data_IF_482281737782
#
_entry.id   IF_482281737782
#
_cell.length_a   1.000
_cell.length_b   1.000
_cell.length_c   1.000
_cell.angle_alpha   90.00
_cell.angle_beta   90.00
_cell.angle_gamma   90.00
#
_symmetry.space_group_name_H-M   'P 1'
#
loop_
_entity.id
_entity.type
_entity.pdbx_description
1 polymer ?
#
# COMPACT_ATOMS: atom_id res chain seq x y z
N UNK A 1 8.57 7.70 -5.35
CA UNK A 1 10.02 7.67 -5.75
C UNK A 1 10.83 7.13 -6.73
N UNK A 2 10.51 6.19 -7.72
CA UNK A 2 10.79 5.73 -9.06
C UNK A 2 10.53 6.74 -9.69
N UNK A 3 9.46 7.28 -10.37
CA UNK A 3 8.94 8.73 -11.33
C UNK A 3 10.11 9.75 -10.79
N UNK A 4 10.99 10.12 -9.61
CA UNK A 4 10.90 11.31 -9.43
C UNK A 4 12.79 10.90 -9.86
N UNK A 5 13.02 9.56 -9.48
CA UNK A 5 14.42 9.36 -9.54
C UNK A 5 14.85 9.32 -11.47
N UNK A 6 13.81 8.82 -12.27
CA UNK A 6 13.71 8.97 -13.71
C UNK A 6 13.90 10.28 -14.30
N UNK A 7 12.89 11.25 -13.37
CA UNK A 7 13.30 12.88 -14.13
C UNK A 7 14.27 13.46 -13.85
N UNK A 8 14.86 13.08 -12.39
CA UNK A 8 16.54 13.85 -12.31
C UNK A 8 17.33 12.92 -12.95
N UNK A 9 17.05 11.73 -13.85
CA UNK A 9 18.60 11.28 -14.20
C UNK A 9 18.01 12.07 -15.65
N UNK A 10 16.99 12.05 -16.30
CA UNK A 10 16.77 12.29 -17.72
C UNK A 10 17.18 13.86 -17.82
N UNK A 11 17.05 14.67 -16.42
CA UNK A 11 17.15 16.09 -16.88
C UNK A 11 18.69 16.05 -16.56
N UNK A 12 19.16 15.29 -15.96
CA UNK A 12 20.86 15.57 -16.14
C UNK A 12 21.80 14.20 -16.96
N UNK A 13 21.35 13.57 -17.72
CA UNK A 13 22.22 13.31 -18.86
C UNK A 13 21.62 13.62 -20.23
N UNK A 14 20.03 14.23 -20.46
CA UNK A 14 19.72 14.13 -21.65
C UNK A 14 19.06 12.56 -22.61
N UNK A 15 19.51 11.75 -21.48
CA UNK A 15 18.80 10.55 -22.21
C UNK A 15 17.41 10.36 -22.66
N UNK A 16 16.90 10.09 -23.68
CA UNK A 16 15.94 9.72 -24.60
C UNK A 16 15.40 8.24 -24.27
N UNK A 17 15.61 7.48 -24.41
CA UNK A 17 15.80 5.79 -24.32
C UNK A 17 14.45 6.02 -23.75
N UNK A 18 13.30 5.39 -24.54
CA UNK A 18 12.46 5.08 -23.93
C UNK A 18 12.07 4.06 -22.22
N UNK A 19 11.50 4.51 -21.62
CA UNK A 19 11.38 4.17 -20.30
C UNK A 19 10.03 3.41 -19.64
N UNK A 20 9.96 2.40 -19.03
CA UNK A 20 8.73 1.82 -18.10
C UNK A 20 8.99 2.26 -16.74
N UNK A 21 8.07 2.74 -16.49
CA UNK A 21 7.82 3.09 -14.56
C UNK A 21 6.93 1.51 -13.97
N UNK A 22 7.57 0.94 -13.39
CA UNK A 22 6.86 -0.29 -12.44
C UNK A 22 5.68 0.86 -11.83
N UNK A 23 4.84 0.98 -11.53
CA UNK A 23 3.81 1.29 -10.48
C UNK A 23 3.39 -0.23 -9.32
N UNK A 24 4.49 -0.65 -8.32
CA UNK A 24 5.18 -1.20 -7.62
C UNK A 24 3.32 -1.54 -6.82
N UNK A 25 2.79 -0.60 -6.16
CA UNK A 25 1.47 -0.88 -5.14
C UNK A 25 0.37 1.12 -5.53
N UNK A 26 -0.79 0.26 -5.39
CA UNK A 26 -2.15 1.01 -5.57
C UNK A 26 -2.00 2.06 -4.78
N UNK A 27 -2.27 3.29 -5.43
CA UNK A 27 -2.63 4.50 -4.19
C UNK A 27 -3.35 3.94 -2.48
N UNK A 28 -4.39 3.23 -3.38
CA UNK A 28 -5.37 3.01 -1.86
C UNK A 28 -4.57 1.79 -1.03
N UNK A 29 -3.29 1.68 -1.13
CA UNK A 29 -2.43 0.68 -0.10
C UNK A 29 -1.98 1.94 0.91
N UNK A 30 -2.12 3.46 0.43
CA UNK A 30 -1.26 4.15 1.73
C UNK A 30 -2.02 5.54 1.19
N UNK A 31 -3.57 5.61 1.34
CA UNK A 31 -4.03 6.58 1.37
C UNK A 31 -4.17 7.72 2.12
N UNK A 32 -4.04 7.90 3.02
CA UNK A 32 -3.21 9.08 4.04
C UNK A 32 -2.06 9.81 3.56
N UNK A 33 -1.59 9.16 2.99
CA UNK A 33 -0.31 9.92 2.59
C UNK A 33 -0.01 10.06 1.24
N UNK A 34 -1.30 9.74 0.48
CA UNK A 34 -1.26 10.54 -1.24
C UNK A 34 -2.47 11.48 -0.67
N UNK A 35 -3.34 11.31 0.10
CA UNK A 35 -4.46 12.89 0.43
C UNK A 35 -3.24 13.66 0.81
N UNK A 36 -2.43 13.65 1.94
CA UNK A 36 -1.77 14.83 2.19
C UNK A 36 -0.76 15.18 1.32
N UNK A 37 -0.02 14.53 0.18
CA UNK A 37 0.58 14.94 -0.77
C UNK A 37 -0.28 15.50 -1.87
N UNK A 38 -1.63 15.41 -1.70
CA UNK A 38 -2.79 16.33 -2.30
C UNK A 38 -2.77 17.67 -1.41
N UNK A 39 -2.41 17.42 -0.42
CA UNK A 39 -2.99 18.89 0.11
C UNK A 39 -4.73 18.91 1.03
N UNK A 40 -4.93 17.72 1.18
CA UNK A 40 -5.77 17.32 1.92
C UNK A 40 -5.57 16.98 3.74
N UNK A 41 -6.67 17.17 4.21
CA UNK A 41 -7.03 17.13 5.61
C UNK A 41 -6.36 15.66 6.10
N UNK A 42 -6.21 15.27 7.02
CA UNK A 42 -5.70 13.79 7.26
C UNK A 42 -7.16 13.37 8.01
N UNK A 43 -7.71 12.34 7.91
CA UNK A 43 -8.81 11.66 8.68
C UNK A 43 -7.57 10.36 9.52
N UNK A 44 -8.50 9.69 10.70
CA UNK A 44 -7.74 8.97 11.74
C UNK A 44 -7.41 8.04 11.26
N UNK A 45 -8.60 7.07 10.44
CA UNK A 45 -8.58 5.77 9.70
C UNK A 45 -8.46 6.02 8.30
N UNK A 46 -7.45 4.80 8.04
CA UNK A 46 -7.38 4.31 6.61
C UNK A 46 -8.34 3.75 5.68
N UNK A 47 -9.41 3.39 5.85
CA UNK A 47 -10.67 3.06 5.17
C UNK A 47 -11.34 4.23 4.77
N UNK A 48 -11.51 5.32 5.87
CA UNK A 48 -11.67 6.69 5.62
C UNK A 48 -11.29 7.58 4.61
N UNK A 49 -10.21 7.73 4.77
CA UNK A 49 -8.94 7.97 3.81
C UNK A 49 -8.94 7.06 2.82
N UNK A 50 -8.99 6.05 2.47
CA UNK A 50 -9.26 5.46 1.41
C UNK A 50 -10.98 6.17 0.15
N UNK A 51 -11.95 6.24 1.20
CA UNK A 51 -13.04 6.85 0.03
C UNK A 51 -12.82 8.55 0.29
N UNK A 52 -12.19 9.23 0.56
CA UNK A 52 -11.85 10.83 0.88
C UNK A 52 -11.06 10.40 -1.07
N UNK A 53 -10.23 9.56 -0.72
CA UNK A 53 -9.28 9.06 -2.12
C UNK A 53 -9.96 9.22 -2.97
N UNK A 54 -11.15 8.31 -3.44
CA UNK A 54 -11.96 7.97 -4.19
C UNK A 54 -12.82 8.21 -4.65
N UNK A 55 -13.57 9.72 -3.92
CA UNK A 55 -14.34 10.83 -3.80
C UNK A 55 -13.12 11.99 -4.56
N UNK A 56 -12.09 12.21 -4.04
CA UNK A 56 -11.42 12.87 -4.60
C UNK A 56 -10.96 13.17 -6.11
N UNK A 57 -10.41 11.43 -6.57
CA UNK A 57 -10.17 10.88 -8.06
C UNK A 57 -10.62 10.69 -8.86
N UNK A 58 -11.79 10.23 -8.31
CA UNK A 58 -12.76 9.76 -9.23
C UNK A 58 -12.05 8.15 -9.60
N UNK A 59 -11.71 8.12 -9.00
CA UNK A 59 -11.07 6.35 -9.30
C UNK A 59 -12.03 5.02 -8.23
N UNK A 60 -12.37 4.03 -8.47
CA UNK A 60 -12.71 3.69 -7.77
C UNK A 60 -11.85 2.50 -7.22
N UNK A 61 -11.81 2.80 -6.03
CA UNK A 61 -10.84 1.93 -4.74
C UNK A 61 -11.43 0.37 -5.39
N UNK A 62 -10.45 -0.42 -5.11
CA UNK A 62 -10.23 -1.84 -5.43
C UNK A 62 -11.32 -2.84 -4.70
N UNK A 63 -12.19 -3.77 -5.13
CA UNK A 63 -13.00 -4.24 -4.19
C UNK A 63 -12.91 -4.93 -2.74
N UNK A 64 -11.35 -5.79 -3.70
CA UNK A 64 -10.65 -6.48 -2.55
C UNK A 64 -10.36 -5.51 -0.88
N UNK A 65 -9.92 -4.25 -1.26
CA UNK A 65 -9.69 -3.41 -0.40
C UNK A 65 -11.04 -2.61 0.38
N UNK A 66 -12.07 -2.43 -0.43
CA UNK A 66 -13.11 -1.64 0.27
C UNK A 66 -14.06 -2.61 0.88
N UNK A 67 -13.91 -3.75 0.87
CA UNK A 67 -14.48 -5.20 1.37
C UNK A 67 -13.82 -5.64 3.04
N UNK A 68 -12.43 -5.10 3.17
CA UNK A 68 -12.04 -5.76 3.91
C UNK A 68 -11.69 -5.00 5.55
N UNK A 69 -12.16 -4.24 5.76
CA UNK A 69 -12.70 -3.48 7.00
C UNK A 69 -13.68 -4.13 7.63
N UNK A 70 -14.76 -5.44 6.27
CA UNK A 70 -15.71 -5.82 7.05
C UNK A 70 -15.35 -7.16 7.47
N UNK A 71 -14.65 -7.62 6.70
CA UNK A 71 -14.12 -8.56 7.25
C UNK A 71 -13.63 -9.44 8.53
N UNK A 72 -14.04 -10.86 9.35
CA UNK A 72 -13.03 -11.30 10.26
C UNK A 72 -11.64 -11.07 10.29
N UNK A 73 -11.28 -10.90 11.31
CA UNK A 73 -9.70 -10.69 11.50
C UNK A 73 -9.44 -12.45 11.46
N UNK A 74 -8.22 -13.16 11.14
CA UNK A 74 -7.94 -14.58 10.66
C UNK A 74 -6.58 -14.54 11.40
N UNK A 75 -6.10 -13.68 11.66
CA UNK A 75 -4.68 -14.06 12.41
C UNK A 75 -4.82 -12.65 13.15
N UNK A 76 -5.22 -13.31 14.95
CA UNK A 76 -4.85 -12.81 16.14
C UNK A 76 -3.76 -13.36 16.74
N UNK A 77 -2.99 -14.03 16.58
CA UNK A 77 -2.11 -14.51 17.39
C UNK A 77 -0.49 -13.96 17.08
N UNK A 78 -0.13 -13.86 18.41
CA UNK A 78 1.56 -13.17 17.79
C UNK A 78 2.65 -14.08 18.48
N UNK A 79 3.56 -14.05 18.11
CA UNK A 79 5.31 -14.59 18.62
C UNK A 79 6.26 -14.35 18.37
N UNK A 80 7.28 -14.71 19.05
CA UNK A 80 8.42 -14.03 19.23
C UNK A 80 9.31 -14.24 17.97
N UNK A 81 10.37 -13.79 17.93
CA UNK A 81 11.33 -14.00 16.60
C UNK A 81 11.78 -15.38 16.75
N UNK A 82 12.40 -15.72 17.93
CA UNK A 82 12.85 -17.06 18.41
C UNK A 82 12.10 -18.19 18.69
N UNK A 83 10.99 -18.16 18.72
CA UNK A 83 9.66 -18.71 18.66
C UNK A 83 8.72 -19.07 17.53
N UNK A 84 9.35 -18.21 16.34
CA UNK A 84 8.81 -18.23 14.97
C UNK A 84 8.60 -19.49 14.30
N UNK A 85 9.13 -20.57 14.46
CA UNK A 85 9.46 -21.85 13.68
C UNK A 85 8.72 -22.62 14.71
N UNK A 86 8.48 -22.61 15.97
CA UNK A 86 7.39 -23.39 16.47
C UNK A 86 6.25 -23.12 16.18
N UNK A 87 6.04 -21.90 16.03
CA UNK A 87 4.67 -21.25 15.53
C UNK A 87 3.89 -21.84 14.41
N UNK A 88 4.84 -21.61 13.39
CA UNK A 88 4.70 -22.08 11.81
C UNK A 88 4.98 -23.79 11.91
N UNK A 89 5.53 -24.45 12.29
CA UNK A 89 5.03 -25.95 12.55
C UNK A 89 3.52 -26.50 13.21
N UNK A 90 3.50 -25.28 14.41
CA UNK A 90 2.07 -26.02 15.29
C UNK A 90 0.86 -25.73 14.38
N UNK A 91 1.26 -24.48 13.72
CA UNK A 91 -0.02 -24.22 13.04
C UNK A 91 -0.42 -25.05 11.54
N UNK A 92 0.87 -25.34 10.95
CA UNK A 92 1.00 -26.40 9.95
C UNK A 92 0.35 -27.55 10.11
N UNK A 93 0.59 -27.93 11.47
CA UNK A 93 0.53 -30.02 11.80
C UNK A 93 1.64 -30.33 11.67
N UNK A 94 2.31 -30.03 11.37
CA UNK A 94 3.82 -30.55 10.75
C UNK A 94 4.91 -30.95 11.98
N UNK A 95 4.65 -31.34 13.02
CA UNK A 95 5.42 -31.92 14.25
C UNK A 95 6.68 -32.55 13.61
#
# INVERSE_FOLDING_TARGET
MGLKVYRDYKTQTGDETPAVIASTASPYKFPRSVLAALGEGLTDDEFSAARSLEGLTGQFMPAALKNLNSLPVRHDEACDTAGMRRFVTERLGII
#
